data_IF_784687977790
#
_entry.id   IF_784687977790
#
_cell.length_a   1.000
_cell.length_b   1.000
_cell.length_c   1.000
_cell.angle_alpha   90.00
_cell.angle_beta   90.00
_cell.angle_gamma   90.00
#
_symmetry.space_group_name_H-M   'P 1'
#
loop_
_entity.id
_entity.type
_entity.pdbx_description
1 polymer ?
#
# COMPACT_ATOMS: atom_id res chain seq x y z
N UNK A 1 -11.44 0.42 22.35
CA UNK A 1 -9.98 -0.17 22.19
C UNK A 1 -9.67 1.48 21.95
N UNK A 2 -8.27 1.75 22.46
CA UNK A 2 -7.62 2.90 22.21
C UNK A 2 -7.02 2.41 20.81
N UNK A 3 -7.29 3.41 19.62
CA UNK A 3 -6.58 3.44 18.30
C UNK A 3 -5.30 2.93 18.29
N UNK A 4 -4.40 1.94 17.27
CA UNK A 4 -3.12 1.98 17.20
C UNK A 4 -2.40 3.36 16.96
N UNK A 5 -1.31 3.31 17.27
CA UNK A 5 -0.22 5.06 16.91
C UNK A 5 -0.53 4.23 15.25
N UNK A 6 0.10 3.15 14.85
CA UNK A 6 0.05 3.00 13.19
C UNK A 6 -1.37 2.92 12.80
N UNK A 7 -2.42 3.53 13.39
CA UNK A 7 -3.68 3.05 12.97
C UNK A 7 -3.92 4.28 11.42
N UNK A 8 -3.74 5.36 11.38
CA UNK A 8 -4.10 6.15 10.52
C UNK A 8 -2.96 6.22 9.65
N UNK A 9 -1.92 5.71 9.77
CA UNK A 9 -0.71 5.37 8.61
C UNK A 9 -1.09 4.17 8.02
N UNK A 10 -1.73 3.38 7.96
CA UNK A 10 -2.30 1.97 7.43
C UNK A 10 -3.38 2.13 6.83
N UNK A 11 -4.24 2.77 7.41
CA UNK A 11 -5.30 3.41 7.25
C UNK A 11 -5.53 4.57 5.71
N UNK A 12 -4.59 5.35 5.98
CA UNK A 12 -3.77 6.19 4.85
C UNK A 12 -3.27 5.17 3.90
N UNK A 13 -2.53 4.09 4.17
CA UNK A 13 -1.74 3.60 2.84
C UNK A 13 -2.62 2.46 2.24
N UNK A 14 -4.04 2.14 2.96
CA UNK A 14 -4.93 1.41 2.06
C UNK A 14 -5.68 2.37 1.29
N UNK A 15 -6.03 3.25 2.06
CA UNK A 15 -7.01 4.30 1.42
C UNK A 15 -6.43 5.05 -0.18
N UNK A 16 -4.96 5.34 0.17
CA UNK A 16 -4.06 5.64 -1.03
C UNK A 16 -4.08 4.99 -1.75
N UNK A 17 -3.78 3.66 -2.19
CA UNK A 17 -3.89 2.27 -2.94
C UNK A 17 -4.75 2.39 -3.77
N UNK A 18 -6.42 2.15 -2.89
CA UNK A 18 -7.09 1.54 -3.12
C UNK A 18 -7.57 3.19 -4.29
N UNK A 19 -7.80 4.25 -3.97
CA UNK A 19 -7.78 5.88 -4.57
C UNK A 19 -7.40 5.80 -5.68
N UNK A 20 -5.86 5.24 -5.83
CA UNK A 20 -4.77 4.99 -7.71
C UNK A 20 -5.31 3.61 -7.80
N UNK A 21 -6.01 2.84 -7.45
CA UNK A 21 -6.80 1.59 -8.37
C UNK A 21 -7.85 2.30 -9.04
N UNK A 22 -8.41 3.09 -8.04
CA UNK A 22 -9.77 3.68 -8.82
C UNK A 22 -9.60 4.49 -9.88
N UNK A 23 -8.55 5.55 -9.63
CA UNK A 23 -8.00 6.58 -10.67
C UNK A 23 -7.59 5.63 -12.50
N UNK A 24 -6.89 4.35 -11.54
CA UNK A 24 -6.50 3.39 -13.55
C UNK A 24 -7.44 2.90 -13.67
N UNK A 25 -8.87 2.46 -13.06
CA UNK A 25 -9.71 1.80 -13.64
C UNK A 25 -10.43 2.08 -14.93
N UNK A 26 -10.36 3.60 -15.41
CA UNK A 26 -10.72 3.74 -16.68
C UNK A 26 -9.80 4.60 -18.06
N UNK A 27 -8.53 3.85 -17.23
CA UNK A 27 -7.68 3.91 -18.09
C UNK A 27 -7.15 2.88 -18.82
N UNK A 28 -6.97 3.06 -20.64
CA UNK A 28 -6.69 1.94 -21.31
C UNK A 28 -5.40 1.31 -21.12
N UNK A 29 -5.76 -0.71 -21.55
CA UNK A 29 -4.73 -1.05 -21.04
C UNK A 29 -3.32 -0.84 -21.97
N UNK A 30 -3.98 -0.20 -22.72
CA UNK A 30 -2.42 0.29 -23.27
C UNK A 30 -1.92 1.36 -22.90
N UNK A 31 -2.52 2.26 -22.25
CA UNK A 31 -1.61 3.09 -21.45
C UNK A 31 -0.97 2.45 -19.88
N UNK A 32 -2.03 1.55 -19.56
CA UNK A 32 -1.74 0.84 -18.30
C UNK A 32 -0.49 0.28 -18.45
N UNK A 33 0.16 0.07 -19.96
CA UNK A 33 1.32 -0.62 -20.04
C UNK A 33 2.70 0.35 -20.06
N UNK A 34 1.98 1.69 -19.60
CA UNK A 34 3.26 3.05 -19.93
C UNK A 34 4.54 2.53 -18.97
N UNK A 35 5.85 2.81 -19.56
CA UNK A 35 6.62 2.40 -18.54
C UNK A 35 7.39 4.49 -18.63
N UNK A 36 7.51 4.67 -17.20
CA UNK A 36 8.57 5.89 -17.00
C UNK A 36 9.53 5.78 -16.68
N UNK A 37 10.57 6.49 -17.00
CA UNK A 37 12.28 6.52 -16.66
C UNK A 37 11.94 6.49 -15.08
N UNK A 38 12.66 5.66 -14.35
CA UNK A 38 13.41 5.38 -13.07
C UNK A 38 11.90 5.08 -11.77
N UNK A 39 10.77 4.45 -12.84
CA UNK A 39 9.87 3.69 -12.15
C UNK A 39 10.15 2.27 -11.76
N UNK A 40 9.38 1.08 -10.98
CA UNK A 40 9.58 -0.59 -11.42
C UNK A 40 9.24 -0.99 -12.35
N UNK A 41 8.50 -0.37 -13.19
CA UNK A 41 7.62 -0.83 -14.34
C UNK A 41 6.34 -0.17 -14.89
N UNK A 42 5.64 -1.00 -15.98
CA UNK A 42 4.47 -0.47 -16.36
C UNK A 42 3.59 0.41 -15.06
N UNK A 43 2.54 1.29 -15.22
CA UNK A 43 1.71 1.38 -14.13
C UNK A 43 0.82 0.10 -13.29
N UNK A 44 0.80 -0.87 -14.28
CA UNK A 44 -0.12 -2.41 -14.03
C UNK A 44 0.99 -3.03 -13.13
N UNK A 45 2.27 -3.29 -13.77
CA UNK A 45 3.61 -3.87 -13.13
C UNK A 45 3.58 -3.35 -12.03
N UNK A 46 3.70 -2.04 -11.58
CA UNK A 46 4.17 -1.06 -10.65
C UNK A 46 2.55 -1.64 -9.67
N UNK A 47 1.88 -1.75 -9.78
CA UNK A 47 0.36 -2.20 -9.21
C UNK A 47 0.32 -3.37 -8.55
N UNK A 48 0.96 -4.31 -9.50
CA UNK A 48 1.01 -5.81 -9.29
C UNK A 48 1.61 -6.18 -8.13
N UNK A 49 2.83 -5.26 -8.20
CA UNK A 49 4.34 -5.20 -7.49
C UNK A 49 4.08 -4.93 -5.94
N UNK A 50 3.54 -3.72 -6.25
CA UNK A 50 3.06 -2.87 -4.93
C UNK A 50 2.27 -3.72 -4.18
N UNK A 51 0.95 -4.53 -4.79
CA UNK A 51 -0.11 -4.95 -3.82
C UNK A 51 0.44 -6.74 -3.84
N UNK A 52 1.19 -7.52 -4.49
CA UNK A 52 1.86 -9.04 -3.79
C UNK A 52 2.89 -8.27 -2.53
N UNK A 53 3.63 -7.33 -2.76
CA UNK A 53 4.58 -6.77 -2.05
C UNK A 53 3.71 -6.48 -0.66
N UNK A 54 2.64 -6.06 -0.58
CA UNK A 54 1.96 -5.43 1.01
C UNK A 54 1.33 -7.00 1.32
N UNK A 55 0.84 -7.75 0.46
CA UNK A 55 0.29 -9.24 0.61
C UNK A 55 1.19 -9.87 1.78
N UNK A 56 2.72 -9.58 1.09
CA UNK A 56 3.71 -10.70 1.36
C UNK A 56 4.02 -10.01 2.75
N UNK A 57 4.12 -8.81 3.35
CA UNK A 57 4.47 -8.20 4.10
C UNK A 57 3.14 -9.48 5.39
N UNK A 58 1.91 -8.80 5.15
CA UNK A 58 0.69 -9.55 6.38
C UNK A 58 1.38 -10.85 6.27
N UNK A 59 1.75 -11.85 5.27
CA UNK A 59 1.87 -13.09 5.10
C UNK A 59 3.22 -13.50 6.66
N UNK A 60 4.27 -12.46 6.53
CA UNK A 60 5.47 -12.89 7.30
C UNK A 60 4.76 -11.97 8.30
N UNK A 61 4.13 -11.27 8.95
CA UNK A 61 4.05 -10.23 10.00
C UNK A 61 3.02 -11.53 10.66
N UNK A 62 1.71 -12.29 10.00
CA UNK A 62 0.84 -12.85 10.31
C UNK A 62 1.39 -14.80 10.72
N UNK A 63 2.51 -14.89 10.70
CA UNK A 63 3.20 -16.55 10.61
C UNK A 63 2.23 -17.05 9.62
N UNK A 64 1.79 -16.66 8.95
CA UNK A 64 1.52 -17.01 7.36
C UNK A 64 -0.07 -17.81 7.81
N UNK A 65 -0.50 -17.02 9.07
CA UNK A 65 -1.95 -17.31 9.13
C UNK A 65 -2.79 -16.50 8.17
N UNK A 66 -2.27 -15.45 7.33
CA UNK A 66 -2.97 -14.77 6.32
C UNK A 66 -2.31 -15.24 4.92
N UNK A 67 -2.77 -16.04 4.15
CA UNK A 67 -2.42 -16.39 2.75
C UNK A 67 -3.28 -15.01 2.00
N UNK A 68 -2.10 -14.98 1.10
CA UNK A 68 -2.50 -14.47 -0.68
C UNK A 68 -1.62 -15.16 -1.72
N UNK A 69 -3.10 -14.88 -2.37
CA UNK A 69 -2.48 -15.16 -3.89
C UNK A 69 -1.64 -14.21 -4.45
N UNK A 70 -0.82 -15.22 -5.64
CA UNK A 70 0.09 -14.17 -6.32
C UNK A 70 -0.85 -13.35 -7.18
N UNK A 71 -0.01 -11.63 -7.12
CA UNK A 71 -0.48 -10.62 -8.53
C UNK A 71 -0.20 -10.38 -9.32
N UNK A 72 0.85 -11.22 -10.06
CA UNK A 72 1.75 -11.13 -10.95
C UNK A 72 0.93 -11.30 -12.05
N UNK A 73 -0.08 -11.81 -12.41
CA UNK A 73 -1.15 -11.75 -13.25
C UNK A 73 -2.56 -10.98 -13.42
N UNK A 74 -2.54 -10.09 -11.96
CA UNK A 74 -4.33 -10.02 -12.02
C UNK A 74 -4.39 -8.67 -12.70
N UNK A 75 -5.83 -8.21 -12.82
CA UNK A 75 -6.41 -6.92 -13.54
C UNK A 75 -6.51 -6.49 -12.07
N UNK A 76 -6.83 -4.90 -12.79
CA UNK A 76 -6.90 -3.91 -11.51
C UNK A 76 -8.21 -3.74 -10.88
N UNK A 77 -9.47 -4.73 -11.42
CA UNK A 77 -10.48 -5.04 -10.36
C UNK A 77 -10.07 -6.20 -8.96
N UNK A 78 -9.19 -7.52 -9.68
CA UNK A 78 -8.65 -8.31 -8.85
C UNK A 78 -7.67 -7.62 -7.89
N UNK A 79 -6.95 -7.19 -8.41
CA UNK A 79 -6.37 -5.95 -7.27
C UNK A 79 -7.01 -5.29 -6.57
N UNK A 80 -8.00 -4.65 -6.54
CA UNK A 80 -8.35 -3.69 -5.20
C UNK A 80 -9.17 -5.06 -4.70
N UNK A 81 -9.76 -5.84 -5.08
CA UNK A 81 -10.07 -6.77 -4.32
C UNK A 81 -9.31 -7.56 -2.88
N UNK A 82 -8.38 -7.44 -3.84
CA UNK A 82 -7.01 -8.05 -2.83
C UNK A 82 -6.48 -7.15 -2.27
N UNK A 83 -6.36 -6.10 -2.11
CA UNK A 83 -6.23 -4.77 -1.26
C UNK A 83 -7.00 -4.89 0.11
N UNK A 84 -8.54 -4.67 -0.35
CA UNK A 84 -9.66 -4.72 0.24
C UNK A 84 -9.45 -5.67 1.21
N UNK A 85 -8.77 -7.26 1.02
CA UNK A 85 -8.83 -7.48 2.27
C UNK A 85 -7.45 -8.02 3.10
N UNK A 86 -6.38 -7.07 2.33
CA UNK A 86 -5.43 -6.60 2.83
C UNK A 86 -5.30 -5.64 3.91
N UNK A 87 -6.91 -4.58 3.39
CA UNK A 87 -7.07 -4.04 4.55
C UNK A 87 -7.52 -4.08 5.67
N UNK A 88 -8.76 -5.19 5.81
CA UNK A 88 -8.80 -6.21 7.32
C UNK A 88 -7.95 -6.92 8.14
N UNK A 89 -6.73 -7.61 6.92
CA UNK A 89 -5.57 -8.12 7.92
C UNK A 89 -4.89 -7.03 8.67
N UNK A 90 -4.51 -5.96 7.70
CA UNK A 90 -3.88 -5.04 8.40
C UNK A 90 -4.51 -4.18 9.43
N UNK A 91 -5.90 -4.08 9.58
CA UNK A 91 -6.50 -4.01 10.61
C UNK A 91 -6.53 -4.73 12.28
N UNK A 92 -6.64 -6.03 11.67
CA UNK A 92 -6.86 -7.04 12.53
C UNK A 92 -5.28 -6.94 12.94
N UNK A 93 -4.23 -7.23 12.69
CA UNK A 93 -2.78 -6.93 12.80
C UNK A 93 -2.54 -5.99 13.90
N UNK A 94 -2.97 -4.66 13.55
CA UNK A 94 -2.78 -2.99 14.28
C UNK A 94 -3.63 -3.23 15.74
N UNK A 95 -4.15 -4.25 15.79
CA UNK A 95 -5.73 -4.31 17.29
C UNK A 95 -5.16 -5.40 18.43
N UNK A 96 -3.68 -5.85 17.78
CA UNK A 96 -2.79 -7.14 18.72
C UNK A 96 -2.09 -6.28 19.44
N UNK A 97 -1.32 -6.90 20.59
CA UNK A 97 -0.51 -6.78 21.38
C UNK A 97 1.46 -6.62 20.58
N UNK A 98 1.12 -5.64 19.46
CA UNK A 98 2.99 -6.42 18.57
C UNK A 98 3.96 -5.81 19.90
N UNK A 99 4.98 -6.66 20.21
CA UNK A 99 6.39 -5.99 20.21
C UNK A 99 6.79 -5.88 18.91
N UNK A 100 7.42 -4.51 18.81
CA UNK A 100 8.26 -3.87 17.55
C UNK A 100 9.76 -4.64 17.58
N UNK A 101 10.13 -5.29 18.55
CA UNK A 101 11.46 -5.62 18.60
C UNK A 101 11.75 -7.31 18.58
N UNK A 102 10.38 -8.08 18.33
CA UNK A 102 10.24 -9.10 18.30
C UNK A 102 11.10 -9.59 16.78
N UNK A 103 11.66 -10.52 16.04
CA UNK A 103 11.99 -10.53 15.20
C UNK A 103 11.32 -11.99 13.97
N UNK A 104 10.86 -11.01 13.31
CA UNK A 104 9.71 -11.75 12.28
C UNK A 104 11.37 -12.55 10.88
N UNK A 105 10.09 -13.37 10.77
CA UNK A 105 11.43 -14.36 9.81
C UNK A 105 10.61 -14.23 8.28
N UNK A 106 11.06 -13.95 7.18
CA UNK A 106 10.74 -14.20 6.18
C UNK A 106 11.63 -15.67 5.34
N UNK A 107 10.65 -16.19 4.97
CA UNK A 107 11.25 -17.39 4.23
C UNK A 107 10.94 -17.01 2.53
N UNK A 108 11.88 -17.70 1.65
CA UNK A 108 11.77 -17.57 0.53
C UNK A 108 11.85 -18.79 -0.18
N UNK A 109 11.49 -18.89 -1.34
CA UNK A 109 11.44 -20.47 -2.19
C UNK A 109 13.10 -20.89 -2.28
N UNK A 110 13.98 -19.76 -2.88
CA UNK A 110 15.33 -20.70 -2.73
C UNK A 110 15.82 -20.77 -1.36
N UNK A 111 15.35 -20.63 -0.61
CA UNK A 111 15.51 -21.37 0.85
C UNK A 111 16.19 -20.29 2.02
N UNK A 112 16.70 -19.01 1.08
CA UNK A 112 17.36 -17.88 2.38
C UNK A 112 16.11 -16.97 3.33
N UNK A 113 16.71 -16.90 4.10
CA UNK A 113 15.26 -16.04 5.41
C UNK A 113 16.08 -14.61 5.10
N UNK A 114 15.15 -13.91 5.49
CA UNK A 114 15.20 -12.45 6.22
C UNK A 114 14.57 -12.31 7.38
N UNK A 115 15.86 -11.89 8.23
CA UNK A 115 15.72 -11.82 10.01
C UNK A 115 15.93 -10.22 10.10
N UNK A 116 13.89 -9.72 10.54
CA UNK A 116 14.22 -8.23 11.12
C UNK A 116 13.30 -7.92 12.36
N UNK A 117 13.56 -6.86 13.18
CA UNK A 117 12.50 -6.78 14.06
C UNK A 117 10.62 -6.20 13.07
N UNK A 118 9.70 -6.69 13.70
CA UNK A 118 8.47 -6.33 13.66
C UNK A 118 8.00 -5.06 13.22
N UNK A 119 8.74 -4.12 13.85
CA UNK A 119 8.52 -2.55 13.86
C UNK A 119 9.25 -1.73 12.02
N UNK A 120 10.47 -2.34 12.34
CA UNK A 120 10.76 -2.63 10.34
C UNK A 120 10.35 -2.76 9.82
N UNK A 121 9.76 -4.37 9.66
CA UNK A 121 8.37 -4.67 8.21
C UNK A 121 7.12 -3.69 8.55
N UNK A 122 7.18 -3.21 9.47
CA UNK A 122 5.73 -2.36 9.40
C UNK A 122 6.09 -0.86 8.51
N UNK A 123 7.43 -0.30 9.07
CA UNK A 123 7.96 0.70 8.45
C UNK A 123 7.70 0.63 6.80
N UNK A 124 8.43 -0.45 6.77
CA UNK A 124 9.03 -0.85 5.00
C UNK A 124 7.29 -1.02 4.36
N UNK A 125 6.66 -1.42 4.99
CA UNK A 125 5.33 -1.85 4.15
C UNK A 125 4.64 -0.78 3.81
N UNK A 126 4.82 0.52 4.97
CA UNK A 126 4.59 2.04 4.32
C UNK A 126 5.11 2.62 3.63
N UNK A 127 6.77 2.81 3.63
CA UNK A 127 7.38 3.50 3.18
C UNK A 127 7.68 3.02 1.21
N UNK A 128 7.60 1.50 1.01
CA UNK A 128 7.68 0.70 -0.12
C UNK A 128 6.10 1.21 -0.43
N UNK A 129 4.74 1.13 0.01
CA UNK A 129 3.74 1.42 -1.03
C UNK A 129 3.84 3.28 -1.12
N UNK A 130 4.57 4.09 -0.32
CA UNK A 130 4.59 5.63 -0.68
C UNK A 130 5.66 5.55 -1.80
N UNK A 131 6.72 5.15 -1.97
CA UNK A 131 7.58 5.04 -2.98
C UNK A 131 6.31 4.45 -4.10
N UNK A 132 6.13 3.45 -4.32
CA UNK A 132 5.32 3.03 -5.89
C UNK A 132 4.39 3.61 -6.01
N UNK A 133 3.12 4.69 -5.08
CA UNK A 133 2.60 4.90 -5.38
C UNK A 133 2.77 6.43 -5.72
N UNK A 134 4.17 7.29 -5.49
CA UNK A 134 4.41 7.85 -6.17
C UNK A 134 4.96 7.83 -7.38
N UNK A 135 5.63 6.50 -7.88
CA UNK A 135 6.17 6.11 -8.99
C UNK A 135 4.77 5.87 -10.09
N UNK A 136 3.77 5.58 -9.81
CA UNK A 136 2.21 5.20 -10.66
C UNK A 136 1.71 6.59 -10.73
N UNK A 137 1.77 7.46 -10.07
CA UNK A 137 1.23 8.94 -10.07
C UNK A 137 2.74 9.61 -11.29
N UNK A 138 3.37 9.46 -10.98
CA UNK A 138 4.51 9.71 -12.20
C UNK A 138 4.19 9.15 -13.86
N UNK A 139 4.03 7.94 -13.45
CA UNK A 139 3.86 7.33 -14.99
C UNK A 139 2.27 7.85 -15.17
N UNK A 140 1.32 8.04 -14.37
CA UNK A 140 0.14 8.61 -14.86
C UNK A 140 0.01 9.83 -15.40
N UNK A 141 0.98 11.30 -14.71
CA UNK A 141 1.35 12.07 -15.83
C UNK A 141 1.86 12.56 -16.96
N UNK A 142 2.79 11.70 -17.11
CA UNK A 142 3.19 11.44 -18.58
C UNK A 142 2.26 10.70 -19.30
N UNK A 143 0.93 9.87 -18.84
CA UNK A 143 0.05 9.83 -20.52
C UNK A 143 -1.18 10.80 -19.84
N UNK A 144 -0.87 11.93 -19.38
CA UNK A 144 -1.62 12.87 -19.38
C UNK A 144 -2.87 13.28 -18.30
N UNK A 145 -3.12 12.00 -17.51
CA UNK A 145 -4.13 11.81 -16.45
C UNK A 145 -3.49 12.34 -15.40
N UNK A 146 -4.47 13.08 -14.62
CA UNK A 146 -3.90 14.16 -13.39
C UNK A 146 -4.17 12.93 -12.45
N UNK A 147 -2.89 12.83 -11.86
CA UNK A 147 -3.21 11.60 -10.44
C UNK A 147 -3.86 12.42 -9.26
N UNK A 148 -4.48 11.34 -8.66
CA UNK A 148 -5.77 11.73 -7.18
C UNK A 148 -4.65 12.16 -6.52
N UNK A 149 -5.34 12.85 -5.27
CA UNK A 149 -4.65 13.46 -4.22
C UNK A 149 -4.64 12.03 -3.28
N UNK A 150 -3.51 11.80 -2.92
CA UNK A 150 -3.61 10.47 -1.72
C UNK A 150 -2.85 10.93 -0.70
N UNK A 151 -2.11 12.28 -0.17
CA UNK A 151 -1.44 12.77 0.78
C UNK A 151 -2.00 12.02 2.07
N UNK A 152 -1.44 12.15 3.14
CA UNK A 152 -1.58 12.10 4.47
C UNK A 152 -3.21 13.42 5.09
N UNK A 153 -2.92 13.78 4.64
CA UNK A 153 -3.89 15.31 5.19
C UNK A 153 -5.15 15.41 4.04
N UNK A 154 -5.04 14.99 2.74
CA UNK A 154 -6.27 14.14 2.15
C UNK A 154 -6.91 13.45 2.69
N UNK A 155 -6.31 12.53 3.39
CA UNK A 155 -6.70 11.42 4.17
C UNK A 155 -7.75 12.22 5.70
N UNK A 156 -7.04 12.83 6.26
CA UNK A 156 -7.62 13.29 7.24
C UNK A 156 -8.91 14.39 7.10
N UNK A 157 -8.52 15.05 6.16
CA UNK A 157 -9.70 15.63 5.36
C UNK A 157 -10.94 15.35 5.42
N UNK A 158 -10.78 13.99 4.51
CA UNK A 158 -11.76 13.19 4.13
C UNK A 158 -12.94 12.26 5.29
N UNK A 159 -12.07 12.31 6.57
CA UNK A 159 -12.67 11.79 7.69
C UNK A 159 -12.74 12.95 8.52
N UNK A 160 -12.62 14.44 8.31
CA UNK A 160 -13.47 15.46 8.95
C UNK A 160 -11.92 15.64 10.48
N UNK A 161 -10.56 14.86 10.60
CA UNK A 161 -9.93 14.89 11.07
C UNK A 161 -8.82 15.73 10.87
N UNK A 162 -9.17 16.72 9.96
CA UNK A 162 -7.96 18.26 9.76
C UNK A 162 -8.54 19.34 10.02
N UNK A 163 -8.22 20.35 10.87
CA UNK A 163 -9.10 21.43 11.07
C UNK A 163 -8.27 22.80 10.81
N UNK A 164 -8.24 23.48 10.15
CA UNK A 164 -7.25 24.75 9.62
C UNK A 164 -8.30 26.14 10.50
N UNK A 165 -7.52 26.57 11.18
CA UNK A 165 -7.59 27.81 11.95
C UNK A 165 -7.42 28.93 11.02
N UNK A 166 -7.76 29.97 10.20
CA UNK A 166 -7.45 30.86 9.59
C UNK A 166 -7.10 31.93 10.87
N UNK A 167 -5.53 32.90 9.94
CA UNK A 167 -4.91 34.04 10.71
C UNK A 167 -6.05 34.62 11.55
N UNK A 168 -5.86 35.63 12.31
CA UNK A 168 -6.47 36.58 12.98
C UNK A 168 -6.75 37.95 11.69
N UNK A 169 -7.54 38.32 11.92
CA UNK A 169 -7.89 39.68 10.42
C UNK A 169 -6.49 40.82 10.74
#
# INVERSE_FOLDING_TARGET
>A
MNKSLLGDAFGHHVWATIRLIDACLPVGSDQLETVAPGTFGSIIETMRHLIGADSAYLVALTGGSFTSEDADWMDLAELRALMERNAGAWTSLLEQDLDPDSIVIRHREDGSEGHAPLGIRLAQALHHGTDHRSQICTALTIIGVEPPAIDVWDYAEKDGRLAEVPPPA
#
